data_IF_299057754223
#
_entry.id   IF_299057754223
#
_cell.length_a   1.000
_cell.length_b   1.000
_cell.length_c   1.000
_cell.angle_alpha   90.00
_cell.angle_beta   90.00
_cell.angle_gamma   90.00
#
_symmetry.space_group_name_H-M   'P 1'
#
loop_
_entity.id
_entity.type
_entity.pdbx_description
1 polymer ?
#
# COMPACT_ATOMS: atom_id res chain seq x y z
N UNK A 1 9.99 17.34 6.86
CA UNK A 1 8.53 17.56 6.43
C UNK A 1 8.13 16.02 5.50
N UNK A 2 7.34 15.76 5.16
CA UNK A 2 7.14 14.79 4.63
C UNK A 2 6.78 14.95 3.45
N UNK A 3 7.41 14.23 1.96
CA UNK A 3 6.87 14.24 0.36
C UNK A 3 5.30 13.58 0.35
N UNK A 4 4.50 14.39 -0.31
CA UNK A 4 3.26 13.68 -0.64
C UNK A 4 3.36 12.73 -1.65
N UNK A 5 2.52 11.81 -1.86
CA UNK A 5 3.07 10.61 -3.16
C UNK A 5 1.58 10.36 -3.64
N UNK A 6 1.47 9.70 -4.60
CA UNK A 6 0.33 8.82 -5.33
C UNK A 6 1.20 7.69 -5.63
N UNK A 7 0.97 6.91 -5.30
CA UNK A 7 0.87 5.09 -5.46
C UNK A 7 -0.56 4.98 -6.23
N UNK A 8 0.21 4.27 -7.86
CA UNK A 8 -1.04 3.51 -8.27
C UNK A 8 -0.20 1.85 -8.42
N UNK A 9 -0.66 1.14 -7.86
CA UNK A 9 0.43 -0.23 -7.87
C UNK A 9 -0.86 -1.23 -7.31
N UNK A 10 -0.51 -2.83 -7.15
CA UNK A 10 -0.96 -3.92 -7.05
C UNK A 10 -0.78 -4.01 -5.30
N UNK A 11 -1.95 -4.61 -4.21
CA UNK A 11 -1.80 -5.08 -3.21
C UNK A 11 -1.32 -6.82 -3.29
N UNK A 12 -0.47 -6.59 -2.38
CA UNK A 12 0.38 -7.60 -2.32
C UNK A 12 0.18 -8.68 -1.40
N UNK A 13 0.05 -7.73 0.02
CA UNK A 13 -0.21 -8.60 1.94
C UNK A 13 -2.27 -8.45 1.28
N UNK A 14 -2.49 -9.15 2.17
CA UNK A 14 -4.02 -9.48 2.94
C UNK A 14 -3.63 -7.98 3.96
N UNK A 15 -4.93 -6.89 3.63
CA UNK A 15 -5.30 -6.12 4.54
C UNK A 15 -5.45 -6.45 6.11
N UNK A 16 -4.46 -6.58 7.47
CA UNK A 16 -4.47 -6.89 8.33
C UNK A 16 -4.28 -5.77 9.23
N UNK A 17 -5.69 -5.84 10.15
CA UNK A 17 -5.76 -4.57 11.29
C UNK A 17 -5.33 -4.75 12.19
N UNK A 18 -4.52 -3.27 12.80
CA UNK A 18 -3.48 -3.35 13.88
C UNK A 18 -4.39 -2.94 15.14
N UNK A 19 -3.90 -2.90 16.33
CA UNK A 19 -4.25 -2.32 17.50
C UNK A 19 -4.36 -0.67 17.44
N UNK A 20 -4.27 -0.19 16.52
CA UNK A 20 -4.39 1.27 16.81
C UNK A 20 -5.35 1.86 15.39
N UNK A 21 -6.56 0.46 15.32
CA UNK A 21 -7.39 0.88 14.12
C UNK A 21 -6.60 1.06 12.44
N UNK A 22 -5.54 1.35 12.70
CA UNK A 22 -4.69 1.45 11.18
C UNK A 22 -5.23 0.00 10.59
N UNK A 23 -5.03 -0.06 9.42
CA UNK A 23 -4.77 -1.34 7.86
C UNK A 23 -3.48 -1.40 7.58
N UNK A 24 -2.80 -2.08 7.64
CA UNK A 24 -1.49 -2.55 7.15
C UNK A 24 -1.33 -3.31 6.12
N UNK A 25 -0.85 -3.03 4.48
CA UNK A 25 -0.66 -3.50 3.35
C UNK A 25 0.39 -3.61 2.48
N UNK A 26 0.46 -3.87 1.39
CA UNK A 26 1.87 -3.76 0.80
C UNK A 26 1.26 -4.03 -0.49
N UNK A 27 1.84 -2.57 -0.99
CA UNK A 27 1.35 -2.08 -2.32
C UNK A 27 2.94 -1.86 -3.36
N UNK A 28 2.75 -2.48 -4.29
CA UNK A 28 4.02 -3.07 -5.31
C UNK A 28 3.46 -2.30 -6.75
N UNK A 29 4.47 -1.04 -7.09
CA UNK A 29 3.66 -0.07 -8.14
C UNK A 29 4.34 -1.08 -9.60
N UNK A 30 4.22 -0.71 -10.84
CA UNK A 30 4.51 -0.60 -11.62
C UNK A 30 5.99 -0.85 -12.28
N UNK A 31 6.85 -0.14 -11.67
CA UNK A 31 8.71 -0.58 -11.28
C UNK A 31 9.01 -1.78 -10.63
N UNK A 32 8.01 -2.41 -9.96
CA UNK A 32 8.09 -3.15 -8.76
C UNK A 32 8.57 -2.61 -7.19
N UNK A 33 8.45 -1.18 -7.19
CA UNK A 33 8.84 -0.86 -5.73
C UNK A 33 7.94 -1.31 -5.03
N UNK A 34 8.18 -1.85 -3.54
CA UNK A 34 7.16 -2.10 -2.81
C UNK A 34 7.12 -0.81 -1.67
N UNK A 35 5.83 -0.65 -1.22
CA UNK A 35 5.36 0.64 0.14
C UNK A 35 4.82 -0.41 1.00
N UNK A 36 4.76 0.13 2.15
CA UNK A 36 4.45 -0.21 3.42
C UNK A 36 3.32 0.55 3.49
N UNK A 37 1.85 0.66 2.79
CA UNK A 37 1.03 0.99 3.24
C UNK A 37 0.28 0.94 4.70
N UNK A 38 0.07 1.88 5.46
CA UNK A 38 -0.90 2.46 6.51
C UNK A 38 -1.71 3.39 6.53
N UNK A 39 -3.08 2.96 6.18
CA UNK A 39 -4.20 3.53 6.17
C UNK A 39 -5.36 3.75 7.52
N UNK A 40 -6.29 4.44 7.56
CA UNK A 40 -7.15 3.81 8.82
C UNK A 40 -8.08 3.19 8.13
N UNK A 41 -8.76 2.01 8.94
CA UNK A 41 -9.57 1.14 8.84
C UNK A 41 -10.76 1.73 8.09
N UNK A 42 -11.48 2.79 8.19
CA UNK A 42 -12.78 3.30 7.47
C UNK A 42 -12.57 3.83 5.64
N UNK A 43 -10.97 4.14 5.72
CA UNK A 43 -10.44 4.49 4.48
C UNK A 43 -10.31 3.19 4.00
N UNK A 44 -10.28 1.55 4.35
CA UNK A 44 -9.63 0.46 3.20
C UNK A 44 -11.59 -0.08 3.40
N UNK A 45 -11.38 -0.27 2.22
CA UNK A 45 -12.60 -0.93 1.57
C UNK A 45 -12.74 -2.57 1.75
N UNK A 46 -13.52 -3.57 1.19
CA UNK A 46 -13.42 -4.66 0.83
C UNK A 46 -13.22 -4.81 -0.26
N UNK A 47 -12.44 -3.81 -1.32
CA UNK A 47 -12.25 -4.37 -2.69
C UNK A 47 -11.27 -3.91 -2.75
N UNK A 48 -10.03 -3.47 -1.33
CA UNK A 48 -8.61 -3.46 -1.28
C UNK A 48 -8.54 -4.88 -0.74
N UNK A 49 -7.69 -5.85 -1.70
CA UNK A 49 -7.71 -7.48 -1.43
C UNK A 49 -6.23 -7.44 -1.89
N UNK A 50 -5.46 -8.78 -1.98
CA UNK A 50 -4.59 -9.23 -2.33
C UNK A 50 -4.79 -9.48 -3.65
N UNK A 51 -4.00 -8.95 -5.10
CA UNK A 51 -4.41 -8.85 -6.35
C UNK A 51 -5.38 -7.40 -7.06
N UNK A 52 -6.24 -6.79 -5.91
CA UNK A 52 -6.22 -5.95 -6.43
C UNK A 52 -6.01 -4.39 -6.59
N UNK A 53 -5.89 -3.58 -7.61
CA UNK A 53 -5.12 -2.55 -8.43
C UNK A 53 -5.52 -1.60 -7.34
N UNK A 54 -4.91 -0.61 -7.08
CA UNK A 54 -5.26 0.33 -6.05
C UNK A 54 -4.91 1.75 -6.47
N UNK A 55 -5.31 2.91 -5.88
CA UNK A 55 -4.36 4.30 -6.05
C UNK A 55 -4.51 4.41 -4.46
N UNK A 56 -3.00 5.22 -4.10
CA UNK A 56 -2.55 5.22 -2.49
C UNK A 56 -2.51 6.97 -2.39
N UNK A 57 -3.04 7.87 -2.34
CA UNK A 57 -2.94 9.32 -2.10
C UNK A 57 -2.26 9.38 -0.44
N UNK A 58 -0.93 9.82 0.04
CA UNK A 58 -0.52 10.30 1.45
C UNK A 58 0.77 10.87 1.68
N UNK A 59 1.42 10.14 2.78
CA UNK A 59 2.62 10.83 3.26
C UNK A 59 3.84 9.67 3.23
N UNK A 60 4.46 10.27 2.10
CA UNK A 60 5.78 9.59 2.34
C UNK A 60 6.58 9.48 3.87
N UNK A 61 6.60 8.63 4.81
CA UNK A 61 7.60 8.40 5.76
C UNK A 61 8.55 7.72 5.89
N UNK A 62 9.59 7.11 6.75
CA UNK A 62 10.58 6.29 7.26
C UNK A 62 10.36 5.36 5.70
N UNK A 63 12.05 4.74 5.94
CA UNK A 63 11.77 3.09 5.04
C UNK A 63 12.13 2.68 5.99
N UNK A 64 11.59 1.50 5.93
CA UNK A 64 12.18 0.15 6.43
C UNK A 64 12.65 -0.25 5.79
N UNK A 65 14.27 -0.92 5.97
CA UNK A 65 15.52 -1.74 5.62
C UNK A 65 14.96 -3.07 5.32
N UNK A 66 15.20 -3.38 4.04
CA UNK A 66 15.33 -5.07 3.45
C UNK A 66 16.63 -5.56 4.11
N UNK A 67 15.68 -6.98 4.44
CA UNK A 67 16.74 -7.94 4.53
C UNK A 67 17.14 -9.04 3.51
N UNK A 68 18.56 -8.01 3.11
CA UNK A 68 18.58 -8.73 1.70
C UNK A 68 19.19 -10.15 1.60
N UNK A 69 19.69 -10.75 3.09
CA UNK A 69 19.99 -12.28 3.33
C UNK A 69 18.68 -13.14 3.29
N UNK A 70 16.99 -12.56 3.15
CA UNK A 70 16.13 -12.93 2.79
C UNK A 70 15.11 -12.97 1.71
N UNK A 71 16.34 -12.04 0.82
CA UNK A 71 15.66 -11.28 -0.02
C UNK A 71 14.30 -10.25 0.31
N UNK A 72 14.34 -9.89 1.09
CA UNK A 72 13.09 -9.20 1.46
C UNK A 72 13.55 -7.08 0.61
N UNK A 73 13.15 -6.74 -0.10
CA UNK A 73 13.07 -5.42 -0.49
C UNK A 73 13.06 -4.75 0.58
N UNK A 74 13.57 -3.23 0.45
CA UNK A 74 13.26 -2.25 1.34
C UNK A 74 12.08 -1.53 1.00
N UNK A 75 10.74 -0.81 1.95
CA UNK A 75 9.89 -0.47 1.67
C UNK A 75 9.83 1.09 2.12
N UNK A 76 9.30 1.92 1.46
CA UNK A 76 8.54 2.75 2.25
C UNK A 76 7.52 2.91 2.50
N UNK A 77 7.40 3.30 3.68
CA UNK A 77 6.42 3.63 4.63
C UNK A 77 5.47 4.41 4.68
N UNK A 78 3.90 4.71 3.66
CA UNK A 78 3.39 5.38 3.45
C UNK A 78 1.95 6.00 4.30
N UNK A 79 2.22 6.66 5.20
CA UNK A 79 1.06 7.42 5.59
C UNK A 79 -0.34 7.62 4.52
N UNK A 80 -1.20 6.85 4.26
CA UNK A 80 -2.37 7.07 3.68
C UNK A 80 -3.41 7.94 3.81
N UNK A 81 -3.83 9.35 2.99
CA UNK A 81 -4.66 9.74 3.44
C UNK A 81 -5.90 9.76 2.40
N UNK A 82 -5.58 8.53 1.62
CA UNK A 82 -6.77 7.90 0.81
C UNK A 82 -6.60 6.81 -0.23
N UNK A 83 -7.47 5.46 0.16
CA UNK A 83 -7.23 4.23 -0.56
C UNK A 83 -8.60 3.83 -1.60
N UNK A 84 -8.30 4.03 -2.74
CA UNK A 84 -9.20 3.80 -3.60
C UNK A 84 -8.73 2.55 -4.43
N UNK A 85 -9.60 1.59 -4.08
CA UNK A 85 -9.73 0.28 -4.89
C UNK A 85 -9.97 0.55 -7.10
N UNK A 86 -9.27 0.37 -7.60
CA UNK A 86 -9.89 0.16 -8.74
C UNK A 86 -10.46 -1.41 -9.43
N UNK A 87 -11.54 -0.93 -9.97
CA UNK A 87 -12.08 -2.15 -10.53
C UNK A 87 -11.62 -2.09 -12.13
N UNK A 88 -10.47 -3.09 -12.35
CA UNK A 88 -10.33 -3.65 -13.28
C UNK A 88 -11.37 -3.74 -14.42
N UNK A 89 -12.07 -2.96 -15.08
CA UNK A 89 -12.60 -3.31 -16.10
C UNK A 89 -11.59 -4.36 -17.18
N UNK A 90 -12.57 -5.11 -17.53
CA UNK A 90 -11.99 -6.48 -18.02
C UNK A 90 -12.62 -5.78 -19.70
N UNK A 91 -11.53 -5.65 -20.72
CA UNK A 91 -12.21 -5.31 -21.96
C UNK A 91 -12.82 -6.72 -22.38
N UNK A 92 -13.93 -6.69 -22.31
CA UNK A 92 -14.57 -7.84 -23.03
C UNK A 92 -14.39 -8.50 -24.44
#
# INVERSE_FOLDING_TARGET
>A
MNDIISITGTVTTAPTLTTARLVEFVVVDDRGTEFAVRAWRDDVTAAVRVGASVVVDGAAGWVIPGRSWRHEPSRTIVQASSVEARELALAA
#
